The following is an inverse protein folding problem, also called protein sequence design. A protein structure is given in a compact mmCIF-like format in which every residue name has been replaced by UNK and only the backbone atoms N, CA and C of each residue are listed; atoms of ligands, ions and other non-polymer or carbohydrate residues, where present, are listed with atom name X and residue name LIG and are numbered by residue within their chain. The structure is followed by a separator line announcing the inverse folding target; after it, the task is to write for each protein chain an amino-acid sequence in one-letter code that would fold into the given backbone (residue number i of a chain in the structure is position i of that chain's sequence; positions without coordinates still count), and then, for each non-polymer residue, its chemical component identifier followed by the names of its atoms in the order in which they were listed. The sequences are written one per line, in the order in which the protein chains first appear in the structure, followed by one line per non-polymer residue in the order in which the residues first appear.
data_IF_974240663981
#
_entry.id   IF_974240663981
#
_cell.length_a   1.000
_cell.length_b   1.000
_cell.length_c   1.000
_cell.angle_alpha   90.00
_cell.angle_beta   90.00
_cell.angle_gamma   90.00
#
_symmetry.space_group_name_H-M   'P 1'
#
loop_
_entity.id
_entity.type
_entity.pdbx_description
1 polymer ?
#
# COMPACT_ATOMS: atom_id res chain seq x y z
N UNK A 1 13.44 -34.35 -11.50
CA UNK A 1 12.40 -33.92 -12.11
C UNK A 1 11.72 -32.52 -11.47
N UNK A 2 11.71 -31.44 -12.58
CA UNK A 2 10.78 -30.14 -12.12
C UNK A 2 9.19 -30.33 -11.59
N UNK A 3 8.94 -29.92 -10.72
CA UNK A 3 7.62 -30.10 -10.06
C UNK A 3 6.87 -28.90 -11.02
N UNK A 4 5.50 -29.49 -11.46
CA UNK A 4 4.40 -28.78 -12.09
C UNK A 4 2.65 -28.75 -11.19
N UNK A 5 2.70 -27.95 -11.52
CA UNK A 5 1.06 -28.03 -11.04
C UNK A 5 -0.01 -28.97 -11.85
N UNK A 6 -0.56 -29.86 -11.43
CA UNK A 6 -0.77 -31.19 -11.72
C UNK A 6 -0.49 -32.39 -11.75
N UNK A 7 0.99 -32.43 -11.51
CA UNK A 7 1.40 -33.43 -11.05
C UNK A 7 0.89 -34.39 -9.92
N UNK A 8 1.40 -35.54 -10.13
CA UNK A 8 0.94 -36.39 -9.22
C UNK A 8 2.20 -37.19 -8.43
N UNK A 9 2.28 -36.98 -7.38
CA UNK A 9 3.82 -37.31 -6.55
C UNK A 9 3.55 -38.32 -5.60
N UNK A 10 4.51 -39.06 -5.56
CA UNK A 10 4.53 -40.13 -3.87
C UNK A 10 5.34 -38.84 -3.02
N UNK A 11 5.02 -39.03 -1.50
CA UNK A 11 5.27 -38.58 -0.68
C UNK A 11 5.58 -39.58 0.24
N UNK A 12 5.45 -39.06 1.61
CA UNK A 12 5.38 -39.50 2.45
C UNK A 12 3.59 -39.66 3.49
N UNK A 13 2.99 -38.84 2.82
CA UNK A 13 1.49 -39.12 3.24
C UNK A 13 0.62 -39.72 2.15
N UNK A 14 1.36 -39.98 1.14
CA UNK A 14 0.38 -40.44 0.07
C UNK A 14 1.34 -41.05 -0.71
N UNK A 15 0.79 -41.77 -1.70
CA UNK A 15 1.10 -42.65 -2.85
C UNK A 15 0.66 -41.26 -4.29
N UNK A 16 -0.18 -40.99 -3.83
CA UNK A 16 -1.07 -40.14 -4.80
C UNK A 16 -1.34 -38.74 -4.26
N UNK A 17 -0.29 -38.20 -4.44
CA UNK A 17 -0.24 -36.45 -3.54
C UNK A 17 -0.44 -35.53 -5.13
N UNK A 18 -1.16 -35.09 -5.27
CA UNK A 18 -1.69 -33.98 -5.81
C UNK A 18 -0.74 -32.53 -5.59
N UNK A 19 -0.04 -32.12 -6.98
CA UNK A 19 0.44 -30.50 -6.73
C UNK A 19 -0.44 -29.92 -7.04
N UNK A 20 -1.29 -28.91 -6.42
CA UNK A 20 -2.25 -28.14 -6.68
C UNK A 20 -1.76 -26.62 -7.18
N UNK A 21 -0.28 -25.82 -6.74
CA UNK A 21 0.34 -24.94 -7.51
C UNK A 21 1.65 -25.03 -7.18
N UNK A 22 2.51 -24.35 -7.77
CA UNK A 22 3.66 -24.10 -7.45
C UNK A 22 3.99 -22.86 -7.67
N UNK A 23 5.12 -22.44 -6.18
CA UNK A 23 5.06 -20.86 -6.87
C UNK A 23 6.75 -20.59 -5.64
N UNK A 24 8.02 -20.29 -6.87
CA UNK A 24 9.22 -20.15 -6.00
C UNK A 24 10.07 -21.53 -5.53
N UNK A 25 10.10 -21.10 -4.01
CA UNK A 25 10.66 -22.86 -3.44
C UNK A 25 9.48 -23.30 -2.84
N UNK A 26 8.00 -22.98 -2.98
CA UNK A 26 6.76 -23.61 -2.58
C UNK A 26 5.72 -24.28 -3.49
N UNK A 27 5.31 -25.27 -2.89
CA UNK A 27 3.94 -25.92 -3.51
C UNK A 27 2.91 -26.21 -2.77
N UNK A 28 1.98 -26.09 -2.99
CA UNK A 28 0.28 -26.39 -2.64
C UNK A 28 -0.15 -28.07 -3.14
N UNK A 29 0.67 -28.90 -1.97
CA UNK A 29 0.32 -30.28 -2.75
C UNK A 29 -1.26 -30.82 -1.56
N UNK A 30 -2.05 -31.24 -2.17
CA UNK A 30 -2.98 -32.21 -1.59
C UNK A 30 -2.80 -33.81 -1.49
N UNK A 31 -2.77 -34.37 -0.51
CA UNK A 31 -2.08 -35.95 -0.19
C UNK A 31 -3.55 -37.41 -0.44
N UNK A 32 -4.51 -36.53 -0.86
CA UNK A 32 -6.16 -37.04 -0.79
C UNK A 32 -7.19 -36.72 0.47
N UNK A 33 -6.45 -36.34 1.76
CA UNK A 33 -6.91 -36.22 2.91
C UNK A 33 -6.62 -35.00 3.69
N UNK A 34 -5.28 -34.24 3.36
CA UNK A 34 -4.84 -32.63 3.79
C UNK A 34 -4.19 -32.12 2.88
N UNK A 35 -4.12 -30.72 3.20
CA UNK A 35 -3.87 -29.98 2.45
C UNK A 35 -2.09 -29.32 2.78
N UNK A 36 -1.41 -29.19 1.93
CA UNK A 36 0.27 -29.26 2.56
C UNK A 36 0.69 -27.96 1.68
N UNK A 37 1.36 -26.32 2.56
CA UNK A 37 1.96 -25.57 1.71
C UNK A 37 3.52 -26.22 2.24
N UNK A 38 4.16 -26.84 1.33
CA UNK A 38 5.64 -27.30 1.52
C UNK A 38 6.57 -26.55 1.28
N UNK A 39 7.67 -26.07 1.71
CA UNK A 39 8.64 -25.30 0.77
C UNK A 39 9.97 -26.24 1.22
N UNK A 40 10.97 -26.12 0.32
CA UNK A 40 11.64 -26.84 -0.18
C UNK A 40 11.72 -28.14 -0.87
N UNK A 41 10.58 -28.15 -1.60
CA UNK A 41 10.18 -29.85 -2.04
C UNK A 41 11.17 -30.18 -3.33
N UNK A 42 12.06 -31.32 -2.83
CA UNK A 42 12.90 -32.45 -3.71
C UNK A 42 12.65 -33.33 -3.53
N UNK A 43 12.82 -34.03 -4.67
CA UNK A 43 12.68 -35.56 -5.05
C UNK A 43 14.06 -36.11 -4.08
N UNK A 44 13.73 -37.25 -3.40
CA UNK A 44 14.43 -38.03 -2.90
C UNK A 44 14.94 -39.29 -3.85
N UNK A 45 16.04 -39.45 -4.73
CA UNK A 45 16.08 -40.55 -5.81
C UNK A 45 16.41 -41.46 -5.27
N UNK A 46 16.20 -41.81 -4.22
CA UNK A 46 16.28 -43.43 -3.77
C UNK A 46 15.24 -44.39 -3.50
N UNK A 47 14.20 -43.37 -2.83
CA UNK A 47 13.38 -43.34 -2.32
C UNK A 47 11.90 -43.22 -3.33
N UNK A 48 12.34 -42.58 -4.58
CA UNK A 48 11.23 -42.45 -5.32
C UNK A 48 10.41 -41.43 -4.95
N UNK A 49 10.65 -40.73 -3.51
CA UNK A 49 9.57 -39.96 -2.71
C UNK A 49 9.56 -38.11 -3.03
N UNK A 50 8.83 -37.58 -2.93
CA UNK A 50 8.99 -36.25 -2.55
C UNK A 50 9.10 -35.88 -1.26
N UNK A 51 10.27 -35.11 -0.42
CA UNK A 51 10.14 -34.46 0.40
C UNK A 51 10.39 -32.97 0.80
N UNK A 52 9.91 -32.61 1.89
CA UNK A 52 10.35 -30.72 1.71
C UNK A 52 10.75 -31.07 2.87
N UNK A 53 11.52 -29.44 2.94
CA UNK A 53 12.07 -29.18 4.16
C UNK A 53 11.07 -28.38 5.29
N UNK A 54 10.06 -27.79 5.29
CA UNK A 54 8.91 -27.30 5.88
C UNK A 54 7.92 -27.84 5.41
N UNK A 55 6.62 -27.76 5.79
CA UNK A 55 5.56 -27.94 5.41
C UNK A 55 4.10 -27.53 7.06
N UNK A 56 3.14 -26.70 6.29
CA UNK A 56 1.97 -26.26 7.03
C UNK A 56 0.70 -27.06 6.56
N UNK A 57 0.16 -27.46 7.62
CA UNK A 57 -1.06 -28.57 7.42
C UNK A 57 -2.31 -27.92 7.44
N UNK A 58 -2.97 -28.27 6.53
CA UNK A 58 -4.71 -27.92 6.73
C UNK A 58 -5.86 -28.79 5.97
N UNK A 59 -6.51 -28.88 6.58
CA UNK A 59 -7.61 -29.79 6.22
C UNK A 59 -8.56 -29.37 5.36
N UNK A 60 -8.95 -28.07 5.11
CA UNK A 60 -9.29 -27.28 4.22
C UNK A 60 -8.86 -26.33 3.41
N UNK A 61 -9.19 -26.06 2.09
CA UNK A 61 -8.65 -25.00 1.04
C UNK A 61 -8.42 -23.60 1.36
N UNK A 62 -9.68 -23.24 1.81
CA UNK A 62 -9.61 -21.89 2.45
C UNK A 62 -8.54 -21.72 3.84
N UNK A 63 -8.25 -22.55 4.67
CA UNK A 63 -6.94 -22.77 5.60
C UNK A 63 -5.76 -22.78 4.96
N UNK A 64 -5.75 -23.33 4.31
CA UNK A 64 -4.31 -23.63 3.28
C UNK A 64 -4.12 -22.15 2.39
N UNK A 65 -4.83 -21.48 2.03
CA UNK A 65 -4.68 -20.31 1.09
C UNK A 65 -4.58 -19.32 1.91
N UNK A 66 -5.66 -19.36 3.27
CA UNK A 66 -5.12 -18.12 4.32
C UNK A 66 -3.61 -18.19 4.84
N UNK A 67 -3.31 -19.19 5.05
CA UNK A 67 -1.59 -19.53 4.93
C UNK A 67 -0.86 -19.49 4.02
N UNK A 68 -0.99 -18.93 2.75
CA UNK A 68 0.22 -18.62 1.79
C UNK A 68 -0.13 -16.68 1.90
N UNK A 69 -0.77 -15.99 2.39
CA UNK A 69 -0.62 -15.02 2.70
C UNK A 69 0.13 -14.19 3.59
N UNK A 70 1.62 -14.63 4.14
CA UNK A 70 2.37 -14.90 5.13
C UNK A 70 3.34 -13.96 4.74
N UNK A 71 3.65 -13.05 3.56
CA UNK A 71 4.78 -12.29 3.66
C UNK A 71 4.35 -10.95 3.38
N UNK A 72 4.61 -9.56 3.40
CA UNK A 72 4.38 -8.46 3.45
C UNK A 72 3.67 -8.02 1.79
N UNK A 73 4.34 -8.45 0.90
CA UNK A 73 4.16 -8.20 -0.20
C UNK A 73 2.84 -8.26 -1.11
N UNK A 74 2.63 -9.99 -0.73
CA UNK A 74 1.58 -10.72 -0.89
C UNK A 74 0.27 -10.19 0.22
N UNK A 75 0.49 -9.66 0.98
CA UNK A 75 -0.54 -8.95 1.94
C UNK A 75 -0.81 -7.65 1.55
N UNK A 76 0.31 -6.92 1.09
CA UNK A 76 -0.26 -5.45 0.37
C UNK A 76 -0.61 -5.73 -0.88
N UNK A 77 -0.90 -6.67 -1.91
CA UNK A 77 -1.27 -6.91 -2.80
C UNK A 77 -2.72 -7.18 -3.02
N UNK A 78 -2.70 -8.30 -1.90
CA UNK A 78 -4.02 -8.81 -0.98
C UNK A 78 -5.05 -7.74 -0.64
N UNK A 79 -4.35 -6.78 -0.09
CA UNK A 79 -5.12 -5.62 0.72
C UNK A 79 -5.47 -3.96 -0.44
N UNK A 80 -4.53 -4.43 -1.56
CA UNK A 80 -4.82 -3.22 -2.50
C UNK A 80 -5.47 -3.79 -3.54
N UNK A 81 -5.68 -5.15 -3.79
CA UNK A 81 -7.29 -5.34 -4.57
C UNK A 81 -8.15 -5.38 -3.72
N UNK A 82 -8.49 -5.38 -2.16
CA UNK A 82 -9.62 -5.32 -1.66
C UNK A 82 -9.61 -4.06 -1.69
N UNK A 83 -8.60 -2.73 -1.32
CA UNK A 83 -8.74 -1.67 -1.04
C UNK A 83 -9.77 -0.74 -2.62
N UNK A 84 -9.31 -1.16 -3.98
CA UNK A 84 -9.96 -1.33 -5.13
C UNK A 84 -10.98 -1.90 -5.42
N UNK A 85 -11.96 -2.94 -5.33
CA UNK A 85 -12.30 -3.42 -5.74
C UNK A 85 -13.95 -4.12 -4.92
N UNK A 86 -13.40 -4.11 -3.19
CA UNK A 86 -14.20 -4.23 -2.08
C UNK A 86 -14.06 -3.37 -1.32
N UNK A 87 -14.19 -2.65 -1.72
CA UNK A 87 -13.28 -0.78 -0.69
C UNK A 87 -14.64 -0.86 0.29
N UNK A 88 -15.64 -0.81 0.20
CA UNK A 88 -16.65 -0.82 1.41
C UNK A 88 -16.56 -1.93 2.90
N UNK A 89 -16.31 -3.13 2.39
CA UNK A 89 -16.06 -4.38 3.04
C UNK A 89 -14.51 -4.12 3.80
N UNK A 90 -13.75 -3.89 2.75
CA UNK A 90 -12.31 -3.42 3.17
C UNK A 90 -12.07 -2.83 4.53
N UNK A 91 -12.82 -1.04 4.36
CA UNK A 91 -12.67 -0.46 5.33
C UNK A 91 -13.46 -1.10 6.83
N UNK A 92 -15.09 -1.74 6.43
CA UNK A 92 -15.37 -2.20 7.23
C UNK A 92 -14.78 -3.20 8.37
N UNK A 93 -13.93 -3.89 7.39
CA UNK A 93 -12.87 -4.82 7.81
C UNK A 93 -11.70 -4.39 8.77
N UNK A 94 -11.17 -3.23 8.28
CA UNK A 94 -10.26 -2.65 9.15
C UNK A 94 -10.60 -2.26 10.19
N UNK A 95 -11.93 -1.14 10.45
CA UNK A 95 -12.55 -0.88 11.79
C UNK A 95 -12.81 -1.62 12.44
N UNK A 96 -13.60 -2.74 12.19
CA UNK A 96 -13.95 -4.24 13.02
C UNK A 96 -12.83 -4.39 13.63
N UNK A 97 -12.02 -4.81 12.92
CA UNK A 97 -10.27 -5.37 13.76
C UNK A 97 -9.94 -4.69 14.57
N UNK A 98 -9.99 -2.96 14.54
CA UNK A 98 -9.00 -2.46 15.04
C UNK A 98 -10.30 -2.29 16.54
N UNK A 99 -11.35 -2.01 15.99
CA UNK A 99 -12.09 -1.62 17.47
C UNK A 99 -12.98 -2.92 17.52
N UNK A 100 -12.86 -4.07 17.59
CA UNK A 100 -13.88 -5.29 17.87
C UNK A 100 -14.82 -5.25 17.62
N UNK A 101 -15.43 -4.17 16.44
CA UNK A 101 -17.13 -4.14 16.54
C UNK A 101 -17.50 -5.16 15.38
N UNK A 102 -18.18 -6.08 15.47
CA UNK A 102 -18.98 -6.90 14.78
C UNK A 102 -20.76 -6.47 14.12
N UNK A 103 -21.09 -5.57 14.60
CA UNK A 103 -22.18 -5.17 14.52
C UNK A 103 -22.35 -4.18 12.91
N UNK A 104 -23.37 -5.03 11.91
CA UNK A 104 -23.19 -4.61 10.28
C UNK A 104 -23.45 -3.26 10.43
N UNK A 105 -24.80 -3.06 11.05
CA UNK A 105 -25.32 -1.13 10.79
C UNK A 105 -24.37 -0.58 11.44
N UNK A 106 -23.79 -0.42 12.30
CA UNK A 106 -22.50 0.33 12.89
C UNK A 106 -21.67 0.43 12.55
N UNK A 107 -21.16 -0.61 11.84
CA UNK A 107 -20.19 -0.34 10.58
C UNK A 107 -20.50 0.02 9.19
N UNK A 108 -21.58 0.09 8.41
CA UNK A 108 -22.06 0.22 7.43
C UNK A 108 -22.09 2.11 8.16
N UNK A 109 -22.77 2.94 8.92
CA UNK A 109 -22.61 3.53 9.13
C UNK A 109 -21.79 4.67 9.72
N UNK A 110 -20.46 3.64 9.76
CA UNK A 110 -18.88 4.27 10.12
C UNK A 110 -18.31 4.51 9.08
N UNK A 111 -18.78 3.30 7.53
CA UNK A 111 -18.12 3.65 6.31
C UNK A 111 -18.51 4.57 5.43
N UNK A 112 -19.94 4.73 5.94
CA UNK A 112 -20.87 6.46 5.42
C UNK A 112 -19.92 7.32 6.08
N UNK A 113 -19.67 7.56 6.80
CA UNK A 113 -19.47 8.45 7.71
C UNK A 113 -17.48 8.50 7.40
N UNK A 114 -16.92 7.34 6.91
CA UNK A 114 -15.56 8.04 6.04
C UNK A 114 -15.86 8.59 5.15
N UNK A 115 -16.47 7.94 4.34
CA UNK A 115 -16.79 8.16 3.10
C UNK A 115 -17.39 10.05 2.68
N UNK A 116 -18.33 10.23 3.48
CA UNK A 116 -18.58 11.48 3.71
C UNK A 116 -18.16 12.34 4.42
N UNK A 117 -17.35 12.29 5.32
CA UNK A 117 -16.61 13.33 6.35
C UNK A 117 -15.87 13.13 5.93
N UNK A 118 -14.63 14.29 5.33
CA UNK A 118 -13.85 15.07 4.76
C UNK A 118 -12.85 14.96 5.61
N UNK A 119 -12.46 14.59 6.75
CA UNK A 119 -11.50 14.86 7.16
C UNK A 119 -10.90 13.57 8.04
N UNK A 120 -11.66 12.55 8.09
CA UNK A 120 -11.54 11.03 8.65
C UNK A 120 -10.75 10.45 7.15
N UNK A 121 -9.30 9.80 8.01
CA UNK A 121 -8.22 8.70 7.48
C UNK A 121 -8.28 7.65 8.03
N UNK A 122 -8.17 6.19 7.15
CA UNK A 122 -7.82 5.70 7.86
C UNK A 122 -6.48 4.91 8.72
N UNK A 123 -5.64 5.92 8.70
CA UNK A 123 -4.17 5.72 9.01
C UNK A 123 -4.02 7.20 10.02
N UNK A 124 -3.55 6.60 11.13
CA UNK A 124 -3.26 7.71 12.21
C UNK A 124 -2.03 8.44 11.50
N UNK A 125 -2.29 10.46 11.31
CA UNK A 125 -1.55 10.88 11.06
C UNK A 125 -0.07 10.87 11.50
N UNK A 126 0.03 10.01 12.61
CA UNK A 126 1.41 10.09 13.68
C UNK A 126 2.42 9.38 12.83
N UNK A 127 1.78 8.06 11.95
CA UNK A 127 2.57 7.60 11.00
C UNK A 127 3.36 8.15 10.05
N UNK A 128 3.14 8.97 9.51
CA UNK A 128 3.56 9.80 8.40
C UNK A 128 4.84 10.60 9.31
N UNK A 129 5.00 10.35 10.48
CA UNK A 129 6.31 10.81 10.85
C UNK A 129 7.44 9.85 11.18
N UNK A 130 7.24 8.92 11.46
CA UNK A 130 7.91 7.21 11.49
C UNK A 130 8.14 7.41 9.63
N UNK A 131 7.32 7.39 8.71
CA UNK A 131 7.75 7.02 7.48
C UNK A 131 8.91 8.60 6.82
N UNK A 132 8.33 9.59 7.23
CA UNK A 132 9.42 10.90 6.22
C UNK A 132 10.96 10.66 7.27
N UNK A 133 11.22 9.46 8.55
CA UNK A 133 12.33 9.86 8.87
C UNK A 133 12.97 8.43 8.59
N UNK A 134 12.56 7.94 7.96
CA UNK A 134 13.00 6.64 6.99
C UNK A 134 13.03 6.71 5.68
N UNK A 135 12.14 8.10 4.98
CA UNK A 135 12.78 8.44 3.89
C UNK A 135 13.41 9.34 3.53
N UNK A 136 14.62 9.65 4.25
CA UNK A 136 15.40 10.95 4.16
C UNK A 136 16.79 10.13 3.21
N UNK A 137 16.00 9.73 2.21
CA UNK A 137 17.18 10.17 1.23
C UNK A 137 16.15 10.33 -0.33
N UNK A 138 15.12 11.27 -0.36
CA UNK A 138 14.44 12.04 -1.22
C UNK A 138 15.94 13.29 -1.38
N UNK A 139 15.93 13.02 -2.96
CA UNK A 139 17.32 13.80 -3.76
C UNK A 139 16.92 15.20 -3.34
N UNK A 140 18.43 15.63 -2.71
CA UNK A 140 18.04 17.06 -2.71
C UNK A 140 18.90 18.07 -4.45
N UNK A 141 17.80 18.16 -4.54
CA UNK A 141 17.80 19.27 -6.21
C UNK A 141 18.88 20.76 -5.23
N UNK A 142 20.22 20.05 -5.43
CA UNK A 142 21.40 21.07 -5.22
C UNK A 142 22.07 20.84 -6.56
N UNK A 143 22.43 21.51 -6.91
CA UNK A 143 23.63 21.65 -8.09
C UNK A 143 24.72 22.65 -7.45
N UNK A 144 25.58 21.83 -7.26
CA UNK A 144 26.74 22.15 -6.54
C UNK A 144 27.45 23.01 -6.99
N UNK A 145 28.75 23.20 -5.82
CA UNK A 145 29.93 23.54 -6.00
C UNK A 145 30.82 23.47 -4.37
N UNK A 146 31.95 22.00 -4.54
CA UNK A 146 32.98 22.56 -3.74
C UNK A 146 33.59 23.69 -3.42
N UNK A 147 34.00 24.03 -2.55
CA UNK A 147 35.15 24.76 -2.50
C UNK A 147 35.88 24.66 -0.70
N UNK A 148 37.23 24.40 -0.80
CA UNK A 148 38.16 24.05 0.39
C UNK A 148 38.64 25.45 0.57
N UNK A 149 38.50 25.65 2.33
CA UNK A 149 39.13 26.49 3.10
C UNK A 149 38.64 26.38 4.23
N UNK A 150 39.35 26.01 5.40
CA UNK A 150 40.28 26.11 6.18
C UNK A 150 39.57 26.37 7.49
N UNK A 151 40.35 25.85 8.66
CA UNK A 151 40.70 26.44 10.05
C UNK A 151 39.91 26.89 10.77
N UNK A 152 40.00 25.50 11.79
CA UNK A 152 40.55 26.27 13.32
C UNK A 152 39.12 26.49 13.84
N UNK A 153 38.47 25.53 15.26
CA UNK A 153 39.10 25.91 16.69
C UNK A 153 39.25 24.50 17.18
N UNK A 154 39.93 24.38 18.36
CA UNK A 154 40.31 23.15 19.07
C UNK A 154 39.85 22.82 20.72
N UNK A 155 39.62 22.10 21.21
CA UNK A 155 39.78 21.52 21.96
C UNK A 155 38.95 20.14 23.08
N UNK A 156 39.58 19.22 22.75
CA UNK A 156 39.83 18.46 23.83
C UNK A 156 39.43 18.27 24.70
N UNK A 157 38.91 17.08 25.79
CA UNK A 157 39.38 15.89 26.43
C UNK A 157 39.14 15.77 27.56
N UNK A 158 38.09 14.77 28.16
CA UNK A 158 38.62 13.45 29.01
C UNK A 158 37.32 12.45 29.26
N UNK A 159 37.63 11.18 28.98
CA UNK A 159 36.85 9.78 29.30
C UNK A 159 36.95 9.76 30.66
N UNK A 160 36.10 8.13 30.72
CA UNK A 160 36.15 7.23 31.67
C UNK A 160 34.94 7.53 32.60
N UNK A 161 34.05 7.03 32.89
CA UNK A 161 33.87 5.24 32.88
C UNK A 161 32.20 4.71 33.60
N UNK A 162 31.75 3.57 33.34
CA UNK A 162 31.34 2.61 34.21
C UNK A 162 29.38 3.13 33.91
N UNK A 163 28.66 2.33 33.50
CA UNK A 163 27.74 1.28 34.41
C UNK A 163 26.63 2.16 35.48
N UNK A 164 25.53 2.26 34.70
CA UNK A 164 24.35 1.86 35.63
C UNK A 164 23.01 1.75 34.82
N UNK A 165 22.09 0.68 35.07
CA UNK A 165 20.87 0.24 34.52
C UNK A 165 20.12 1.00 35.37
N UNK A 166 19.81 2.14 34.74
CA UNK A 166 18.46 2.72 35.33
C UNK A 166 17.37 2.98 34.59
N UNK A 167 16.06 2.56 34.56
CA UNK A 167 15.11 2.54 33.93
C UNK A 167 14.94 4.60 34.12
N UNK A 168 14.94 5.16 32.73
CA UNK A 168 14.32 6.28 32.33
C UNK A 168 13.57 6.38 31.15
N UNK A 169 12.43 7.10 31.57
CA UNK A 169 11.50 7.61 31.04
C UNK A 169 11.97 8.45 29.84
N UNK A 170 12.07 7.92 28.63
CA UNK A 170 12.17 8.99 27.65
C UNK A 170 10.49 9.10 27.20
N UNK A 171 10.03 9.42 27.89
CA UNK A 171 9.48 11.38 27.64
C UNK A 171 10.50 12.22 26.96
N UNK A 172 10.39 12.78 26.02
CA UNK A 172 11.51 14.16 25.44
C UNK A 172 12.08 13.83 24.63
N UNK A 173 11.78 13.90 23.41
CA UNK A 173 11.70 15.08 22.54
C UNK A 173 10.83 14.23 21.21
N UNK A 174 9.86 14.45 21.11
CA UNK A 174 9.17 14.60 19.58
C UNK A 174 9.12 15.96 19.31
N UNK A 175 9.66 16.88 18.52
CA UNK A 175 10.10 17.61 18.00
C UNK A 175 8.65 17.90 17.75
N UNK A 176 7.27 18.79 17.80
CA UNK A 176 6.36 19.36 17.64
C UNK A 176 5.93 19.59 15.98
N UNK A 177 5.06 18.39 15.92
CA UNK A 177 4.69 18.21 14.32
C UNK A 177 4.41 19.32 13.59
N UNK A 178 5.11 18.70 12.47
CA UNK A 178 5.30 19.89 11.19
C UNK A 178 4.17 19.46 10.15
N UNK A 179 2.98 18.71 10.77
CA UNK A 179 2.52 17.73 9.55
C UNK A 179 0.57 18.79 9.86
N UNK A 180 0.81 19.39 8.42
CA UNK A 180 -0.84 20.31 8.85
C UNK A 180 -1.81 19.80 8.11
N UNK A 181 -3.31 20.18 8.41
CA UNK A 181 -4.36 19.61 7.97
C UNK A 181 -4.82 21.34 6.89
N UNK A 182 -4.85 21.42 5.44
CA UNK A 182 -5.51 22.16 4.97
C UNK A 182 -7.10 22.04 4.51
N UNK A 183 -8.08 22.78 4.60
CA UNK A 183 -8.70 22.68 3.97
C UNK A 183 -9.00 24.14 3.15
N UNK A 184 -9.19 24.16 1.80
CA UNK A 184 -9.13 25.40 0.92
C UNK A 184 -9.75 24.99 -0.32
N UNK A 185 -9.86 26.10 -1.19
CA UNK A 185 -9.59 25.51 -2.78
C UNK A 185 -8.39 25.48 -3.19
N UNK A 186 -8.57 24.58 -4.39
CA UNK A 186 -7.02 24.86 -5.50
C UNK A 186 -6.96 25.89 -6.20
N UNK A 187 -5.78 27.10 -6.02
CA UNK A 187 -5.66 28.14 -6.66
C UNK A 187 -5.28 27.91 -8.10
N UNK A 188 -4.36 27.32 -8.53
CA UNK A 188 -3.56 27.09 -9.72
C UNK A 188 -4.22 25.19 -10.22
N UNK A 189 -3.72 25.50 -11.78
CA UNK A 189 -3.56 23.99 -12.59
C UNK A 189 -3.02 23.25 -11.37
N UNK A 190 -2.83 22.08 -12.14
CA UNK A 190 -2.25 20.71 -11.46
C UNK A 190 -1.09 20.64 -12.34
N UNK A 191 -0.07 21.13 -12.16
CA UNK A 191 1.65 21.04 -12.90
C UNK A 191 2.33 19.73 -12.57
N UNK A 192 2.09 18.48 -13.94
CA UNK A 192 2.71 17.41 -13.12
C UNK A 192 4.14 17.37 -13.84
N UNK A 193 5.23 17.10 -13.33
CA UNK A 193 6.47 16.50 -14.28
C UNK A 193 7.24 14.94 -13.55
N UNK A 194 7.35 14.53 -14.57
CA UNK A 194 8.52 13.51 -15.02
C UNK A 194 10.11 14.17 -14.46
N UNK A 195 10.97 13.88 -13.38
CA UNK A 195 11.85 14.18 -13.48
C UNK A 195 13.16 13.49 -13.05
N UNK A 196 13.85 13.06 -13.08
CA UNK A 196 15.20 12.40 -12.72
C UNK A 196 15.95 13.19 -11.77
N UNK A 197 16.04 12.06 -10.43
CA UNK A 197 17.12 12.32 -9.42
C UNK A 197 18.76 12.71 -9.86
N UNK A 198 19.40 13.00 -9.10
CA UNK A 198 21.10 13.62 -9.35
C UNK A 198 21.31 12.09 -9.17
N UNK A 199 21.07 11.48 -8.12
CA UNK A 199 21.28 9.76 -8.14
C UNK A 199 20.36 8.97 -9.14
N UNK A 200 20.08 9.64 -10.35
CA UNK A 200 19.75 8.76 -11.45
C UNK A 200 18.06 7.84 -11.26
N UNK A 201 17.44 8.44 -9.86
CA UNK A 201 16.50 7.97 -9.70
C UNK A 201 15.20 8.37 -10.68
N UNK A 202 14.47 8.02 -11.28
CA UNK A 202 12.99 8.95 -12.05
C UNK A 202 12.27 8.57 -10.49
N UNK A 203 11.28 9.71 -11.04
CA UNK A 203 10.39 10.19 -10.23
C UNK A 203 9.45 11.05 -10.68
N UNK A 204 7.60 11.08 -10.30
CA UNK A 204 7.11 11.69 -10.84
C UNK A 204 6.59 13.46 -9.75
N UNK A 205 6.54 14.12 -9.76
CA UNK A 205 5.69 15.67 -9.09
C UNK A 205 4.85 16.23 -9.53
N UNK A 206 3.96 15.83 -8.52
CA UNK A 206 2.70 16.93 -9.10
C UNK A 206 2.59 18.83 -8.02
N UNK A 207 3.09 19.87 -8.62
CA UNK A 207 3.16 20.95 -8.32
C UNK A 207 1.57 21.76 -8.22
N UNK A 208 1.10 22.41 -7.20
CA UNK A 208 0.33 22.67 -7.45
C UNK A 208 0.12 24.09 -6.11
N UNK A 209 -0.98 25.32 -6.01
CA UNK A 209 -1.05 26.17 -4.94
C UNK A 209 -3.07 25.54 -4.35
N UNK A 210 -2.64 25.47 -2.91
CA UNK A 210 -4.20 25.72 -2.00
C UNK A 210 -3.82 27.17 -1.78
N UNK A 211 -5.68 27.69 -1.85
CA UNK A 211 -5.68 28.99 -0.81
C UNK A 211 -6.74 28.59 0.59
N UNK A 212 -6.31 28.78 1.57
CA UNK A 212 -7.02 28.65 2.95
C UNK A 212 -7.16 30.27 3.56
N UNK A 213 -8.73 30.18 3.70
CA UNK A 213 -8.66 31.42 4.41
C UNK A 213 -8.86 31.04 6.25
N UNK A 214 -7.47 32.32 6.57
CA UNK A 214 -7.36 32.69 7.87
C UNK A 214 -8.43 32.64 8.84
N UNK A 215 -8.15 32.53 10.30
CA UNK A 215 -9.51 33.10 11.05
C UNK A 215 -9.83 34.85 10.83
N UNK A 216 -9.40 35.68 10.08
CA UNK A 216 -9.57 37.12 10.20
C UNK A 216 -10.18 37.04 8.95
N UNK A 217 -9.79 35.99 7.94
CA UNK A 217 -10.36 35.98 6.45
C UNK A 217 -9.43 36.50 5.51
N UNK A 218 -8.37 36.46 6.13
CA UNK A 218 -7.33 36.82 4.61
C UNK A 218 -7.29 35.42 3.89
N UNK A 219 -6.44 35.73 3.22
CA UNK A 219 -6.21 34.32 2.32
C UNK A 219 -4.78 34.15 2.53
N UNK A 220 -4.04 33.07 2.76
CA UNK A 220 -3.18 31.84 2.80
C UNK A 220 -2.80 31.22 1.69
N UNK A 221 -2.05 31.65 0.63
CA UNK A 221 -1.79 30.77 -0.27
C UNK A 221 -0.63 29.74 0.16
N UNK A 222 -0.57 28.22 0.31
CA UNK A 222 0.27 27.28 0.17
C UNK A 222 0.67 26.36 -0.82
N UNK A 223 2.25 26.44 -1.39
CA UNK A 223 2.01 25.84 -2.26
C UNK A 223 2.13 24.28 -2.18
N UNK A 224 2.11 23.16 -2.59
CA UNK A 224 1.66 21.57 -2.67
C UNK A 224 2.76 20.71 -3.78
N UNK A 225 2.93 20.00 -3.14
CA UNK A 225 3.82 18.79 -3.91
C UNK A 225 3.61 17.41 -3.24
N UNK A 226 3.09 16.72 -4.54
CA UNK A 226 2.34 15.38 -4.22
C UNK A 226 3.57 14.39 -5.23
N UNK A 227 3.84 13.68 -4.38
CA UNK A 227 5.38 12.62 -5.24
C UNK A 227 4.84 11.07 -5.52
N UNK A 228 5.12 10.78 -6.52
CA UNK A 228 5.24 9.32 -7.46
C UNK A 228 3.83 8.79 -7.05
N UNK A 229 3.59 8.24 -5.82
CA UNK A 229 1.86 7.28 -5.72
C UNK A 229 0.86 8.59 -5.25
N UNK A 230 1.27 9.87 -5.14
CA UNK A 230 0.53 10.41 -4.45
C UNK A 230 0.35 11.61 -5.85
N UNK A 231 0.52 11.28 -6.76
CA UNK A 231 -0.21 12.41 -7.93
C UNK A 231 -1.18 11.79 -8.50
N UNK A 232 -1.27 10.32 -8.24
CA UNK A 232 -2.83 10.38 -8.50
C UNK A 232 -4.10 10.39 -7.77
N UNK A 233 -3.90 10.81 -6.74
CA UNK A 233 -4.54 12.19 -5.89
C UNK A 233 -5.02 12.91 -5.85
N UNK A 234 -3.85 13.91 -6.81
CA UNK A 234 -4.24 15.16 -6.74
C UNK A 234 -4.61 15.44 -8.47
N UNK A 235 -3.78 14.49 -9.69
CA UNK A 235 -3.94 14.47 -10.96
C UNK A 235 -5.61 15.10 -11.58
N UNK A 236 -6.85 14.68 -10.99
CA UNK A 236 -7.63 14.98 -11.44
C UNK A 236 -8.71 16.37 -10.87
N UNK A 237 -7.72 16.51 -10.20
CA UNK A 237 -8.17 18.19 -9.49
C UNK A 237 -8.06 19.51 -10.19
N UNK A 238 -9.00 20.14 -9.83
CA UNK A 238 -8.98 21.33 -11.05
C UNK A 238 -9.25 22.36 -10.31
N UNK A 239 -8.37 24.04 -10.77
CA UNK A 239 -9.06 25.20 -9.52
C UNK A 239 -9.92 25.58 -9.57
N UNK A 240 -10.31 25.71 -8.01
CA UNK A 240 -11.45 26.18 -7.52
C UNK A 240 -12.12 24.99 -6.86
N UNK A 241 -11.59 23.98 -7.19
CA UNK A 241 -11.97 22.27 -6.30
C UNK A 241 -11.85 22.69 -4.93
N UNK A 242 -12.88 22.27 -4.22
CA UNK A 242 -12.59 22.49 -2.62
C UNK A 242 -11.88 21.31 -1.90
N UNK A 243 -10.66 21.43 -1.04
CA UNK A 243 -10.12 19.84 -0.69
C UNK A 243 -9.72 20.03 0.50
N UNK A 244 -9.36 18.86 0.97
CA UNK A 244 -8.56 18.81 2.48
C UNK A 244 -7.50 18.28 1.54
N UNK A 245 -6.17 18.90 2.48
CA UNK A 245 -4.73 18.49 2.41
C UNK A 245 -4.38 18.19 3.24
N UNK A 246 -3.22 16.81 3.76
CA UNK A 246 -2.40 16.58 4.83
C UNK A 246 -1.22 16.38 3.89
N UNK A 247 -0.33 16.73 4.82
CA UNK A 247 1.04 17.10 4.25
C UNK A 247 1.78 17.70 5.15
N UNK A 248 3.38 17.49 5.41
CA UNK A 248 4.45 18.00 5.99
C UNK A 248 4.83 19.04 5.62
N UNK A 249 4.95 20.36 6.15
CA UNK A 249 5.86 21.88 5.38
C UNK A 249 7.21 20.97 5.57
N UNK A 250 7.62 21.54 4.23
CA UNK A 250 9.53 21.33 4.05
C UNK A 250 9.80 22.84 3.16
N UNK A 251 10.50 22.89 4.30
CA UNK A 251 11.38 24.68 4.06
C UNK A 251 12.42 23.89 2.79
N UNK A 252 13.16 24.84 1.76
CA UNK A 252 13.61 24.63 0.67
C UNK A 252 14.41 25.95 0.65
N UNK A 253 15.86 25.41 0.74
CA UNK A 253 16.87 26.96 0.37
C UNK A 253 17.02 26.97 -1.68
N UNK A 254 16.26 27.94 -2.09
CA UNK A 254 16.48 28.39 -3.61
C UNK A 254 17.93 28.84 -4.03
N UNK A 255 18.32 28.99 -5.02
CA UNK A 255 19.52 29.43 -5.85
C UNK A 255 20.49 30.36 -5.31
N UNK A 256 19.18 31.29 -4.95
CA UNK A 256 19.12 32.68 -4.45
C UNK A 256 19.43 32.84 -2.91
N UNK A 257 19.57 31.71 -1.86
CA UNK A 257 19.57 31.54 -0.54
C UNK A 257 18.57 31.96 -0.06
N UNK A 258 17.47 32.09 -0.48
CA UNK A 258 15.85 32.76 0.10
C UNK A 258 15.30 31.01 0.31
N UNK A 259 14.33 30.91 1.19
CA UNK A 259 14.01 29.81 2.04
C UNK A 259 13.03 30.08 1.34
N UNK A 260 12.35 29.22 0.85
CA UNK A 260 10.56 28.83 -0.09
C UNK A 260 10.24 27.75 0.88
N UNK A 261 8.88 28.12 1.62
CA UNK A 261 8.18 26.75 1.69
C UNK A 261 6.79 26.42 0.95
N UNK A 262 7.14 25.42 1.29
CA UNK A 262 6.02 23.82 0.33
C UNK A 262 5.22 22.88 1.22
N UNK A 263 3.98 22.68 0.89
CA UNK A 263 3.64 21.16 1.60
C UNK A 263 4.05 20.31 1.01
N UNK A 264 4.65 19.20 1.34
CA UNK A 264 4.91 17.58 1.04
C UNK A 264 3.30 17.22 1.08
N UNK A 265 2.70 16.88 0.11
CA UNK A 265 1.54 15.87 0.51
C UNK A 265 1.68 14.74 0.53
N UNK A 266 0.44 14.49 1.24
CA UNK A 266 0.73 12.98 1.90
C UNK A 266 -0.54 12.22 1.65
N UNK A 267 -1.81 13.79 1.93
CA UNK A 267 -2.92 12.79 0.95
C UNK A 267 -4.03 14.33 0.69
N UNK A 268 -5.31 13.84 -0.14
CA UNK A 268 -5.88 15.31 -0.73
C UNK A 268 -7.10 14.11 -1.17
N UNK A 269 -8.39 15.10 -0.53
CA UNK A 269 -9.66 14.68 -0.38
C UNK A 269 -10.23 15.88 -1.23
N UNK A 270 -10.60 15.33 -2.58
CA UNK A 270 -12.10 16.20 -2.83
C UNK A 270 -13.01 16.43 -1.79
N UNK A 271 -13.89 17.77 -1.52
CA UNK A 271 -14.82 18.01 -0.70
C UNK A 271 -15.82 18.98 -1.20
N UNK A 272 -17.13 18.16 -1.99
CA UNK A 272 -17.69 18.19 -2.59
C UNK A 272 -18.58 19.56 -1.94
N UNK A 273 -18.74 20.64 -2.40
CA UNK A 273 -19.41 22.02 -2.54
C UNK A 273 -21.01 21.35 -1.47
N UNK A 274 -21.32 22.25 -0.86
CA UNK A 274 -22.38 21.36 0.23
C UNK A 274 -23.60 21.88 -0.70
N UNK A 275 -23.87 22.24 -1.97
CA UNK A 275 -24.82 22.47 -2.61
C UNK A 275 -25.24 20.58 -3.85
N UNK A 276 -25.51 19.95 -3.59
CA UNK A 276 -26.15 18.41 -4.10
C UNK A 276 -26.45 17.23 -3.18
N UNK A 277 -26.94 17.73 -2.00
CA UNK A 277 -27.63 16.76 -1.38
C UNK A 277 -29.04 16.16 -1.28
N UNK A 278 -29.43 16.89 -2.34
CA UNK A 278 -30.90 16.91 -2.11
C UNK A 278 -31.93 16.42 -3.53
N UNK A 279 -30.54 15.15 -3.93
CA UNK A 279 -31.18 14.39 -5.31
C UNK A 279 -31.02 12.44 -5.44
N UNK A 280 -30.30 12.24 -3.87
CA UNK A 280 -29.86 11.07 -3.94
C UNK A 280 -30.38 9.73 -3.39
N UNK A 281 -31.81 10.35 -2.58
CA UNK A 281 -32.87 9.71 -1.86
C UNK A 281 -33.79 8.35 -2.81
N UNK A 282 -34.18 8.40 -4.09
CA UNK A 282 -34.75 7.76 -4.53
C UNK A 282 -34.04 6.59 -5.39
N UNK A 283 -32.92 5.97 -4.65
CA UNK A 283 -32.45 4.22 -5.35
C UNK A 283 -32.35 3.28 -4.23
N UNK A 284 -32.88 3.45 -2.82
CA UNK A 284 -32.55 2.45 -2.13
C UNK A 284 -33.93 0.85 -3.02
N UNK A 285 -33.76 0.49 -4.03
CA UNK A 285 -33.75 -0.40 -4.26
C UNK A 285 -33.37 -1.94 -5.44
N UNK A 286 -32.32 -2.06 -5.20
CA UNK A 286 -31.69 -3.17 -6.14
C UNK A 286 -30.71 -3.89 -5.10
N UNK A 287 -30.91 -5.37 -4.40
CA UNK A 287 -29.78 -6.17 -3.58
C UNK A 287 -28.87 -6.04 -4.78
N UNK A 288 -28.10 -5.35 -4.51
CA UNK A 288 -26.49 -5.79 -5.04
C UNK A 288 -26.15 -6.92 -4.74
N UNK A 289 -25.95 -8.03 -6.01
CA UNK A 289 -25.49 -8.97 -5.62
C UNK A 289 -24.22 -8.94 -4.55
N UNK A 290 -24.06 -9.96 -4.06
CA UNK A 290 -22.36 -9.44 -2.37
C UNK A 290 -21.52 -10.09 -3.30
N UNK A 291 -20.15 -9.38 -2.53
CA UNK A 291 -18.94 -9.68 -3.39
C UNK A 291 -18.46 -10.91 -3.51
N UNK A 292 -18.99 -11.64 -2.64
CA UNK A 292 -18.74 -12.90 -2.67
C UNK A 292 -19.03 -14.04 -3.74
N UNK A 293 -20.15 -13.62 -4.38
CA UNK A 293 -20.41 -14.13 -5.74
C UNK A 293 -19.65 -13.79 -6.89
N UNK A 294 -18.91 -12.40 -6.49
CA UNK A 294 -17.86 -12.06 -7.73
C UNK A 294 -16.59 -12.02 -7.58
N UNK A 295 -16.33 -12.88 -6.65
CA UNK A 295 -14.71 -13.00 -5.94
C UNK A 295 -14.97 -14.53 -6.43
N UNK A 296 -15.98 -15.70 -6.25
CA UNK A 296 -15.88 -16.62 -7.06
C UNK A 296 -15.74 -16.70 -8.80
N UNK A 297 -16.78 -15.56 -9.11
CA UNK A 297 -16.14 -15.38 -10.72
C UNK A 297 -14.96 -14.80 -11.31
N UNK A 298 -14.41 -13.89 -10.55
CA UNK A 298 -12.98 -13.51 -10.50
C UNK A 298 -12.01 -14.80 -10.49
N UNK A 299 -12.03 -15.56 -9.15
CA UNK A 299 -11.75 -16.87 -8.83
C UNK A 299 -11.17 -18.06 -10.08
N UNK A 300 -12.38 -18.17 -10.78
CA UNK A 300 -13.07 -18.71 -11.83
C UNK A 300 -12.06 -18.24 -13.21
N UNK A 301 -12.43 -17.04 -13.74
CA UNK A 301 -11.96 -16.55 -14.91
C UNK A 301 -10.18 -16.55 -14.82
N UNK A 302 -9.82 -16.11 -13.16
CA UNK A 302 -8.06 -16.30 -13.49
C UNK A 302 -7.73 -18.02 -14.07
N UNK A 303 -8.60 -18.75 -13.63
CA UNK A 303 -7.81 -20.16 -13.83
C UNK A 303 -8.21 -20.67 -15.23
N UNK A 304 -9.26 -20.22 -15.81
CA UNK A 304 -9.51 -20.02 -17.37
C UNK A 304 -8.28 -19.50 -18.35
N UNK A 305 -7.63 -18.11 -18.26
CA UNK A 305 -6.83 -17.95 -18.79
C UNK A 305 -5.97 -19.24 -19.16
N UNK A 306 -5.47 -20.16 -18.14
CA UNK A 306 -4.86 -21.41 -18.46
C UNK A 306 -4.73 -22.44 -19.40
N UNK A 307 -6.63 -22.72 -19.80
CA UNK A 307 -6.68 -23.28 -20.58
C UNK A 307 -6.87 -23.24 -21.99
N UNK A 308 -6.77 -22.11 -22.67
CA UNK A 308 -6.93 -21.62 -24.01
C UNK A 308 -5.64 -21.83 -24.82
N UNK A 309 -4.71 -22.24 -24.22
CA UNK A 309 -3.16 -22.30 -24.95
C UNK A 309 -2.85 -23.61 -25.75
N UNK A 310 -4.14 -24.79 -24.81
CA UNK A 310 -3.71 -25.81 -25.44
C UNK A 310 -4.60 -26.82 -26.49
N UNK A 311 -5.33 -26.19 -27.13
CA UNK A 311 -6.24 -25.88 -28.31
C UNK A 311 -5.26 -26.45 -30.08
N UNK A 312 -4.18 -27.09 -29.76
CA UNK A 312 -3.54 -26.95 -30.93
C UNK A 312 -4.10 -28.57 -31.46
N UNK A 313 -4.72 -28.25 -32.54
CA UNK A 313 -5.24 -29.36 -33.57
C UNK A 313 -4.55 -30.73 -34.07
N UNK A 314 -4.17 -31.81 -33.35
CA UNK A 314 -3.47 -32.66 -34.44
C UNK A 314 -5.07 -33.12 -35.11
N UNK A 315 -4.89 -33.26 -36.39
CA UNK A 315 -5.77 -34.00 -37.21
C UNK A 315 -5.04 -34.79 -38.44
N UNK A 316 -5.06 -36.19 -38.27
CA UNK A 316 -4.43 -36.76 -38.87
C UNK A 316 -4.96 -36.90 -40.50
N UNK A 317 -3.31 -37.21 -41.13
CA UNK A 317 -3.29 -38.15 -42.35
C UNK A 317 -3.54 -39.33 -42.65
N UNK A 318 -4.99 -39.97 -43.75
CA UNK A 318 -5.15 -40.87 -44.73
C UNK A 318 -5.63 -40.28 -45.53
N UNK A 319 -5.48 -40.55 -47.18
CA UNK A 319 -4.98 -41.89 -47.50
C UNK A 319 -4.44 -41.20 -49.16
N UNK A 320 -3.18 -42.44 -49.64
CA UNK A 320 -3.00 -43.12 -50.61
C UNK A 320 -1.71 -43.34 -50.77
#
# INVERSE_FOLDING_TARGET
MRLEKGDVIKTALSENTTVLDVKDNQAILFSGTQFVLATGVKENKESGKFEWDNGRYADDLKSISDMQNNNFEMMKDTLSFLAEYNHSDFVKGMISLETGIENEDTLDTAYDNYMNDKIMGLIDETFYHYIDENEIKTPALESGKEDKSSALSAKENTKENENTMTNDKSDENMEKADTINIDGNIASDIDIKHLTSKDGKDFTVASFAIAENDKEGKVKYTNCLAYNDKVSSVENLKKGDFVHIFGKEKISQGKDGKEYMSLKVYSAKLLKAKEQVKTNQKTKETKKSSALGKLKEYKEKAGEKSREQSGIKKEKNVER
#
